data_IF_402638997753
#
_entry.id   IF_402638997753
#
_cell.length_a   1.000
_cell.length_b   1.000
_cell.length_c   1.000
_cell.angle_alpha   90.00
_cell.angle_beta   90.00
_cell.angle_gamma   90.00
#
_symmetry.space_group_name_H-M   'P 1'
#
loop_
_entity.id
_entity.type
_entity.pdbx_description
1 polymer ?
#
# COMPACT_ATOMS: atom_id res chain seq x y z
N UNK A 1 -26.15 -5.11 -5.73
CA UNK A 1 -26.69 -6.73 -4.81
C UNK A 1 -26.60 -8.13 -5.35
N UNK A 2 -26.43 -7.95 -6.51
CA UNK A 2 -26.26 -9.07 -7.33
C UNK A 2 -25.04 -9.75 -7.09
N UNK A 3 -24.00 -8.88 -7.00
CA UNK A 3 -22.22 -9.33 -6.88
C UNK A 3 -22.38 -9.72 -5.25
N UNK A 4 -23.05 -9.10 -4.01
CA UNK A 4 -23.03 -10.01 -3.00
C UNK A 4 -23.54 -10.86 -2.84
N UNK A 5 -24.46 -11.48 -3.88
CA UNK A 5 -24.98 -13.16 -3.33
C UNK A 5 -24.27 -13.99 -4.61
N UNK A 6 -24.08 -13.40 -5.38
CA UNK A 6 -23.02 -13.78 -6.16
C UNK A 6 -21.89 -13.21 -6.68
N UNK A 7 -20.47 -13.76 -5.79
CA UNK A 7 -19.40 -13.18 -6.05
C UNK A 7 -18.32 -13.60 -7.42
N UNK A 8 -17.75 -12.87 -8.48
CA UNK A 8 -17.14 -13.39 -9.52
C UNK A 8 -16.01 -12.62 -9.41
N UNK A 9 -15.12 -13.35 -10.30
CA UNK A 9 -13.75 -12.78 -10.74
C UNK A 9 -13.79 -12.78 -12.42
N UNK A 10 -13.04 -12.04 -12.93
CA UNK A 10 -13.05 -12.04 -14.24
C UNK A 10 -11.91 -12.68 -14.87
N UNK A 11 -12.26 -13.46 -15.51
CA UNK A 11 -11.28 -14.07 -16.39
C UNK A 11 -10.63 -13.25 -17.90
N UNK A 12 -9.98 -13.56 -18.61
CA UNK A 12 -9.25 -13.04 -20.36
C UNK A 12 -9.28 -14.76 -20.45
N UNK A 13 -9.98 -14.90 -21.91
CA UNK A 13 -9.68 -15.99 -22.75
C UNK A 13 -9.68 -15.23 -24.06
N UNK A 14 -8.44 -14.78 -24.28
CA UNK A 14 -7.72 -13.96 -25.49
C UNK A 14 -8.22 -12.52 -25.25
N UNK A 15 -9.13 -12.45 -26.31
CA UNK A 15 -9.48 -11.08 -25.89
C UNK A 15 -11.38 -10.80 -25.46
N UNK A 16 -11.31 -12.23 -24.73
CA UNK A 16 -12.75 -12.42 -24.77
C UNK A 16 -12.71 -12.04 -22.85
N UNK A 17 -14.00 -11.28 -22.46
CA UNK A 17 -14.29 -11.34 -20.72
C UNK A 17 -14.87 -12.71 -20.68
N UNK A 18 -14.67 -13.93 -19.36
CA UNK A 18 -15.62 -14.43 -19.08
C UNK A 18 -15.42 -14.33 -17.37
N UNK A 19 -16.52 -14.13 -16.88
CA UNK A 19 -17.30 -13.99 -15.23
C UNK A 19 -17.12 -15.59 -15.09
N UNK A 20 -16.24 -15.44 -13.83
CA UNK A 20 -16.14 -16.91 -13.37
C UNK A 20 -17.08 -16.81 -11.94
N UNK A 21 -18.05 -17.40 -11.36
CA UNK A 21 -18.80 -17.69 -9.98
C UNK A 21 -17.59 -18.15 -9.69
N UNK A 22 -17.35 -17.14 -7.80
CA UNK A 22 -17.20 -17.64 -6.90
C UNK A 22 -17.52 -18.77 -6.11
N UNK A 23 -17.82 -20.09 -6.18
CA UNK A 23 -19.09 -21.27 -5.54
C UNK A 23 -18.97 -21.40 -4.39
N UNK A 24 -19.64 -20.64 -3.33
CA UNK A 24 -19.72 -20.63 -1.87
C UNK A 24 -19.55 -19.57 -1.12
N UNK A 25 -19.24 -18.19 -2.13
CA UNK A 25 -18.97 -17.38 -1.58
C UNK A 25 -20.33 -15.96 -1.47
N UNK A 26 -20.44 -15.15 -0.41
CA UNK A 26 -21.22 -14.32 -0.76
C UNK A 26 -20.45 -12.84 0.40
N UNK A 27 -21.22 -12.04 -0.41
CA UNK A 27 -20.89 -10.86 1.05
C UNK A 27 -22.55 -10.47 1.75
N UNK A 28 -22.05 -10.04 3.13
CA UNK A 28 -22.82 -10.09 3.81
C UNK A 28 -23.22 -11.25 5.20
N UNK A 29 -24.10 -11.26 6.13
CA UNK A 29 -24.60 -11.74 7.30
C UNK A 29 -25.34 -13.36 6.64
N UNK A 30 -26.18 -13.29 5.67
CA UNK A 30 -26.66 -14.19 5.65
C UNK A 30 -26.51 -14.36 3.76
N UNK A 31 -26.44 -15.79 3.56
CA UNK A 31 -26.67 -16.67 2.17
C UNK A 31 -28.49 -15.87 1.51
N UNK A 32 -28.46 -15.62 0.35
CA UNK A 32 -30.14 -15.49 0.02
C UNK A 32 -30.94 -15.14 0.96
N UNK A 33 -30.97 -14.34 2.14
CA UNK A 33 -31.45 -14.28 3.45
C UNK A 33 -32.04 -14.96 3.77
N UNK A 34 -31.20 -16.57 3.73
CA UNK A 34 -31.89 -17.49 4.46
C UNK A 34 -31.27 -17.88 5.78
N UNK A 35 -32.24 -17.66 6.70
CA UNK A 35 -31.15 -17.82 8.37
C UNK A 35 -31.02 -18.86 8.92
N UNK A 36 -31.08 -20.01 8.17
CA UNK A 36 -30.71 -21.45 8.27
C UNK A 36 -28.65 -21.52 8.09
N UNK A 37 -28.38 -20.41 7.55
CA UNK A 37 -26.77 -20.92 6.56
C UNK A 37 -26.46 -19.95 8.19
N UNK A 38 -24.90 -20.53 8.10
CA UNK A 38 -23.99 -19.98 8.84
C UNK A 38 -23.78 -18.41 9.28
N UNK A 39 -23.82 -17.67 9.96
CA UNK A 39 -24.40 -16.49 10.19
C UNK A 39 -22.65 -16.16 10.09
N UNK A 40 -22.42 -14.90 9.26
CA UNK A 40 -20.86 -14.62 8.88
C UNK A 40 -21.06 -13.21 9.75
N UNK A 41 -20.10 -12.92 10.90
CA UNK A 41 -20.17 -11.97 12.03
C UNK A 41 -19.41 -10.82 11.35
N UNK A 42 -20.35 -9.85 10.72
CA UNK A 42 -20.03 -8.41 10.43
C UNK A 42 -20.08 -7.40 11.57
N UNK A 43 -19.06 -6.70 11.24
CA UNK A 43 -18.90 -5.23 12.51
C UNK A 43 -18.23 -4.10 11.71
N UNK A 44 -18.77 -3.12 11.67
CA UNK A 44 -19.03 -1.80 11.37
C UNK A 44 -18.27 -0.58 12.60
N UNK A 45 -17.89 -0.13 12.76
CA UNK A 45 -17.45 0.87 13.67
C UNK A 45 -17.63 1.90 12.63
N UNK A 46 -17.50 3.54 13.25
CA UNK A 46 -17.31 4.62 12.99
C UNK A 46 -16.13 5.09 14.64
N UNK A 47 -14.51 4.82 14.13
CA UNK A 47 -14.09 4.86 15.05
C UNK A 47 -12.89 5.24 14.54
N UNK A 48 -11.37 6.03 15.37
CA UNK A 48 -10.16 6.00 15.28
C UNK A 48 -9.75 4.66 15.08
N UNK A 49 -9.16 4.52 14.18
CA UNK A 49 -8.26 3.02 14.11
C UNK A 49 -7.00 2.97 15.29
N UNK A 50 -6.57 3.86 15.56
CA UNK A 50 -5.62 4.10 16.28
C UNK A 50 -6.03 4.37 17.79
N UNK A 51 -7.36 4.64 18.18
CA UNK A 51 -8.10 4.01 19.25
C UNK A 51 -8.54 2.50 19.65
N UNK A 52 -9.20 2.22 17.88
CA UNK A 52 -10.14 0.69 18.47
C UNK A 52 -8.88 -0.54 19.59
N UNK A 53 -9.95 -1.32 19.90
CA UNK A 53 -9.68 -2.20 20.90
C UNK A 53 -10.12 -3.95 20.33
N UNK A 54 -8.47 -3.83 19.87
CA UNK A 54 -9.19 -5.19 19.14
C UNK A 54 -8.02 -6.47 19.75
N UNK A 55 -8.39 -7.96 19.46
CA UNK A 55 -8.14 -8.63 20.56
C UNK A 55 -6.43 -8.87 19.47
N UNK A 56 -5.57 -9.30 21.07
CA UNK A 56 -3.93 -9.61 20.47
C UNK A 56 -4.58 -11.09 19.15
N UNK A 57 -3.58 -10.90 18.08
CA UNK A 57 -3.74 -12.43 17.46
C UNK A 57 -4.85 -13.04 16.83
N UNK A 58 -6.22 -11.78 16.90
CA UNK A 58 -7.25 -12.25 16.49
C UNK A 58 -7.97 -12.25 14.89
N UNK A 59 -7.10 -11.44 14.62
CA UNK A 59 -7.09 -10.97 13.01
C UNK A 59 -6.31 -11.92 12.03
N UNK A 60 -6.97 -12.50 10.99
CA UNK A 60 -5.86 -13.50 10.05
C UNK A 60 -5.09 -12.36 8.60
N UNK A 61 -5.70 -11.69 8.40
CA UNK A 61 -5.61 -10.20 7.86
C UNK A 61 -5.43 -8.85 8.25
N UNK A 62 -4.97 -7.83 7.57
CA UNK A 62 -5.56 -6.54 7.31
C UNK A 62 -5.19 -5.49 6.37
N UNK A 63 -6.25 -5.13 5.79
CA UNK A 63 -5.91 -4.75 4.60
C UNK A 63 -6.66 -3.21 4.84
N UNK A 64 -5.82 -2.36 4.35
CA UNK A 64 -6.37 -1.21 4.41
C UNK A 64 -5.72 -0.23 3.62
N UNK A 65 -6.03 1.03 3.54
CA UNK A 65 -5.88 2.34 2.49
C UNK A 65 -5.85 3.87 3.47
N UNK A 66 -4.55 3.74 4.11
CA UNK A 66 -4.10 4.83 4.56
C UNK A 66 -4.02 6.04 4.30
N UNK A 67 -4.13 7.26 5.24
CA UNK A 67 -3.88 8.77 4.19
C UNK A 67 -2.82 8.86 3.49
N UNK A 68 -2.45 9.43 2.50
CA UNK A 68 -1.02 9.41 1.58
C UNK A 68 -0.46 10.74 2.17
N UNK A 69 -0.38 11.80 3.10
CA UNK A 69 -0.10 12.58 3.79
C UNK A 69 -0.12 13.80 2.80
N UNK A 70 -0.94 14.74 2.99
CA UNK A 70 -0.83 16.32 2.01
C UNK A 70 -1.87 15.99 0.72
N UNK A 71 -1.84 14.86 0.86
CA UNK A 71 -2.73 14.88 -0.82
C UNK A 71 -4.02 15.55 -0.82
N UNK A 72 -5.34 15.38 0.08
CA UNK A 72 -6.39 15.84 0.69
C UNK A 72 -6.56 16.25 1.82
N UNK A 73 -7.35 17.23 2.09
CA UNK A 73 -7.98 17.78 3.58
C UNK A 73 -8.94 16.98 3.49
N UNK A 74 -9.82 15.86 3.57
CA UNK A 74 -10.77 15.04 3.32
C UNK A 74 -12.05 15.80 4.39
N UNK A 75 -11.31 15.80 5.77
CA UNK A 75 -12.35 16.39 6.62
C UNK A 75 -12.41 17.80 6.64
N UNK A 76 -11.87 18.52 5.90
CA UNK A 76 -12.45 19.77 5.82
C UNK A 76 -13.24 20.15 4.24
N UNK A 77 -12.84 19.19 3.51
CA UNK A 77 -14.13 18.55 2.33
C UNK A 77 -15.13 18.11 2.81
N UNK A 78 -14.96 17.46 3.46
CA UNK A 78 -16.57 16.49 3.97
C UNK A 78 -17.72 17.10 4.87
N UNK A 79 -17.05 18.18 5.58
CA UNK A 79 -17.87 19.17 6.05
C UNK A 79 -19.24 19.80 5.73
N UNK A 80 -18.62 20.32 3.94
CA UNK A 80 -19.66 21.01 3.61
C UNK A 80 -20.56 20.04 2.79
N UNK A 81 -20.58 18.54 3.22
CA UNK A 81 -22.02 17.50 2.64
C UNK A 81 -22.33 17.22 3.70
N UNK A 82 -21.17 17.16 4.98
CA UNK A 82 -21.29 17.02 6.31
C UNK A 82 -23.06 17.53 7.03
N UNK A 83 -22.78 18.56 6.78
CA UNK A 83 -23.50 19.60 7.35
C UNK A 83 -25.11 19.28 7.17
N UNK A 84 -24.96 19.65 5.48
CA UNK A 84 -26.48 19.08 4.44
C UNK A 84 -27.18 17.91 5.34
N UNK A 85 -26.38 16.72 5.15
CA UNK A 85 -26.57 15.38 5.74
C UNK A 85 -27.11 15.30 6.83
N UNK A 86 -26.17 15.80 7.80
CA UNK A 86 -27.08 16.04 9.51
C UNK A 86 -28.38 16.94 9.64
N UNK A 87 -28.73 18.17 8.50
CA UNK A 87 -29.82 18.85 8.45
C UNK A 87 -30.93 17.86 7.79
N UNK A 88 -31.09 16.78 6.68
CA UNK A 88 -31.25 15.85 6.38
C UNK A 88 -32.04 14.44 7.31
N UNK A 89 -30.92 14.40 8.18
CA UNK A 89 -31.33 13.02 8.15
C UNK A 89 -32.11 13.16 9.77
N UNK A 90 -31.76 14.49 10.43
CA UNK A 90 -32.16 14.82 11.65
C UNK A 90 -31.05 14.67 12.92
N UNK A 91 -31.76 14.72 13.75
CA UNK A 91 -31.33 14.31 15.46
C UNK A 91 -31.86 13.35 15.53
N UNK A 92 -31.07 11.89 16.01
CA UNK A 92 -31.13 10.35 16.34
C UNK A 92 -30.18 9.57 15.53
N UNK A 93 -29.44 9.59 14.51
CA UNK A 93 -28.43 9.03 14.34
C UNK A 93 -27.09 9.32 14.49
N UNK A 94 -26.28 8.11 15.77
CA UNK A 94 -25.12 8.46 16.58
C UNK A 94 -23.77 9.00 15.24
N UNK A 95 -23.71 8.50 14.05
CA UNK A 95 -22.98 9.30 13.29
C UNK A 95 -23.14 10.93 13.39
N UNK A 96 -23.93 11.27 13.52
CA UNK A 96 -24.02 12.47 13.26
C UNK A 96 -24.11 13.66 14.51
N UNK A 97 -23.71 12.86 15.45
CA UNK A 97 -23.81 13.70 16.61
C UNK A 97 -22.39 14.42 16.90
N UNK A 98 -21.57 14.12 15.97
CA UNK A 98 -20.60 15.03 16.10
C UNK A 98 -21.08 16.64 14.94
N UNK A 99 -20.29 17.70 15.82
CA UNK A 99 -20.50 19.04 14.83
C UNK A 99 -20.11 19.43 13.63
N UNK A 100 -18.86 18.53 13.63
CA UNK A 100 -17.92 18.77 12.55
C UNK A 100 -17.54 17.26 12.06
N UNK A 101 -16.82 16.86 10.96
CA UNK A 101 -15.96 16.05 10.69
C UNK A 101 -14.64 16.31 10.65
N UNK A 102 -14.02 17.73 11.23
CA UNK A 102 -12.95 17.74 11.59
C UNK A 102 -12.50 16.75 12.96
N UNK A 103 -11.02 16.53 12.84
CA UNK A 103 -10.41 16.01 13.89
C UNK A 103 -8.98 16.52 14.34
N UNK A 104 -8.38 16.89 15.28
CA UNK A 104 -7.37 17.50 15.37
C UNK A 104 -6.17 16.10 15.40
N UNK A 105 -6.76 14.73 15.48
CA UNK A 105 -6.14 13.92 15.14
C UNK A 105 -5.69 13.23 13.55
N UNK A 106 -6.18 14.02 12.75
CA UNK A 106 -6.38 13.54 11.18
C UNK A 106 -4.89 13.77 10.66
N UNK A 107 -4.92 12.52 9.87
CA UNK A 107 -3.82 12.08 9.18
C UNK A 107 -3.37 12.77 8.47
N UNK A 108 -3.54 13.84 8.11
CA UNK A 108 -3.38 14.55 6.76
C UNK A 108 -1.87 16.27 6.81
N UNK A 109 -1.55 16.02 5.90
CA UNK A 109 -0.66 17.54 6.04
C UNK A 109 -0.50 18.56 5.86
N UNK A 110 -0.87 19.28 6.89
CA UNK A 110 -0.91 20.55 7.36
C UNK A 110 -0.50 21.73 7.74
N UNK A 111 0.37 21.91 7.67
CA UNK A 111 1.57 22.58 8.36
C UNK A 111 0.41 24.51 9.40
N UNK A 112 -0.11 24.66 8.91
CA UNK A 112 -0.71 25.81 9.63
C UNK A 112 -1.39 25.43 11.12
N UNK A 113 -1.83 23.96 10.93
CA UNK A 113 -2.00 23.42 11.94
C UNK A 113 -1.00 22.18 12.84
N UNK A 114 0.25 22.74 12.70
CA UNK A 114 1.12 21.99 13.05
C UNK A 114 1.19 20.23 12.62
N UNK A 115 0.19 19.93 11.66
CA UNK A 115 0.21 18.78 11.41
C UNK A 115 1.48 18.38 10.24
N UNK A 116 2.70 18.50 10.68
CA UNK A 116 3.62 18.10 10.19
C UNK A 116 4.13 16.66 9.61
N UNK A 117 4.91 16.29 9.03
CA UNK A 117 5.64 14.91 8.67
C UNK A 117 5.69 13.69 10.25
N UNK A 118 6.20 14.73 11.47
CA UNK A 118 6.36 14.13 12.59
C UNK A 118 4.91 13.30 13.09
N UNK A 119 4.23 14.66 12.98
CA UNK A 119 2.37 14.35 13.69
C UNK A 119 1.79 12.94 12.75
N UNK A 120 2.30 12.99 11.90
CA UNK A 120 1.85 12.28 10.66
C UNK A 120 2.28 10.39 10.70
N UNK A 121 3.81 10.78 10.94
CA UNK A 121 4.23 9.71 11.83
C UNK A 121 3.76 8.90 12.67
N UNK A 122 3.90 9.82 13.83
CA UNK A 122 3.32 9.16 15.15
C UNK A 122 2.26 8.62 15.04
N UNK A 123 1.31 9.21 14.26
CA UNK A 123 -0.26 8.72 14.39
C UNK A 123 -0.41 7.60 13.21
N UNK A 124 0.38 7.55 11.62
CA UNK A 124 0.15 5.83 11.29
C UNK A 124 0.97 5.08 12.18
N UNK A 125 2.34 5.20 12.34
CA UNK A 125 2.97 4.35 13.94
C UNK A 125 2.19 3.68 14.46
N UNK A 126 1.26 4.51 15.48
CA UNK A 126 0.16 4.42 16.47
C UNK A 126 -0.72 2.86 15.69
N UNK A 127 -1.30 3.25 14.76
CA UNK A 127 -2.33 2.59 13.79
C UNK A 127 -1.70 1.29 13.75
N UNK A 128 -0.38 1.43 13.05
CA UNK A 128 0.24 0.10 12.28
C UNK A 128 0.35 -0.78 13.26
N UNK A 129 1.22 -0.43 14.58
CA UNK A 129 1.62 -1.02 15.94
C UNK A 129 0.57 -1.94 16.58
N UNK A 130 -1.07 -1.15 16.43
CA UNK A 130 -2.50 -2.21 16.90
C UNK A 130 -2.56 -2.69 15.85
N UNK A 131 -2.48 -2.66 14.96
CA UNK A 131 -2.90 -3.60 13.98
C UNK A 131 -1.68 -5.19 13.70
N UNK A 132 -0.81 -5.08 13.98
CA UNK A 132 0.10 -5.48 14.34
C UNK A 132 0.23 -6.61 15.29
N UNK A 133 -0.38 -6.16 16.12
CA UNK A 133 0.08 -6.46 17.47
C UNK A 133 -1.84 -7.66 17.25
N UNK A 134 -2.76 -7.52 16.62
CA UNK A 134 -3.89 -8.14 16.61
C UNK A 134 -3.78 -8.96 15.53
N UNK A 135 -2.86 -8.87 14.47
CA UNK A 135 -2.64 -9.80 13.78
C UNK A 135 -2.05 -11.06 14.27
N UNK A 136 -2.57 -12.11 13.84
CA UNK A 136 -2.07 -13.41 13.66
C UNK A 136 -0.12 -13.50 13.63
N UNK A 137 0.47 -14.29 13.79
CA UNK A 137 1.97 -14.03 13.65
C UNK A 137 1.81 -15.12 11.92
N UNK A 138 2.93 -13.67 11.22
CA UNK A 138 2.77 -14.09 9.56
C UNK A 138 1.83 -13.96 8.58
N UNK A 139 0.73 -13.20 9.63
CA UNK A 139 -0.44 -12.56 9.06
C UNK A 139 0.35 -11.38 8.03
N UNK A 140 -0.61 -10.67 7.00
CA UNK A 140 -0.51 -9.87 5.75
C UNK A 140 -0.89 -8.49 6.70
N UNK A 141 -0.47 -7.18 7.41
CA UNK A 141 -0.59 -5.98 6.65
C UNK A 141 -0.53 -5.56 5.22
N UNK A 142 -1.77 -5.67 4.61
CA UNK A 142 -1.31 -5.07 3.27
C UNK A 142 -1.86 -3.51 2.99
N UNK A 143 -1.11 -2.67 2.32
CA UNK A 143 -1.93 -1.44 1.61
C UNK A 143 -1.33 -1.06 1.24
N UNK A 144 -2.03 -0.29 0.09
CA UNK A 144 -1.86 0.67 -0.54
C UNK A 144 -1.15 1.80 -0.29
N UNK A 145 -0.31 2.76 -1.43
CA UNK A 145 0.20 3.88 -0.95
C UNK A 145 0.96 4.79 -2.35
N UNK A 146 0.67 5.75 -2.33
CA UNK A 146 1.36 6.65 -3.44
C UNK A 146 1.57 7.77 -2.92
N UNK A 147 2.64 8.50 -3.60
CA UNK A 147 3.02 10.22 -3.08
C UNK A 147 4.22 10.31 -4.04
N UNK A 148 4.64 11.49 -4.74
CA UNK A 148 5.40 11.99 -5.62
C UNK A 148 6.74 12.61 -5.33
N UNK A 149 6.39 12.93 -3.54
CA UNK A 149 7.82 12.49 -2.89
C UNK A 149 8.39 11.57 -2.41
N UNK A 150 9.67 11.48 -1.97
CA UNK A 150 9.96 10.32 -1.23
C UNK A 150 9.86 10.39 0.74
N UNK A 151 10.04 11.75 0.84
CA UNK A 151 9.86 12.42 2.21
C UNK A 151 8.59 11.47 2.67
N UNK A 152 7.41 11.83 2.26
CA UNK A 152 6.45 11.20 2.48
C UNK A 152 6.13 9.99 2.68
N UNK A 153 7.30 8.98 2.12
CA UNK A 153 7.52 7.50 2.58
C UNK A 153 8.10 7.13 3.41
N UNK A 154 8.82 8.48 4.37
CA UNK A 154 9.80 7.47 5.48
C UNK A 154 8.77 7.35 6.37
N UNK A 155 7.85 8.46 6.65
CA UNK A 155 6.85 7.87 8.00
C UNK A 155 6.50 6.17 7.60
N UNK A 156 5.81 5.72 6.95
CA UNK A 156 6.01 4.36 6.12
C UNK A 156 6.70 3.67 6.89
N UNK A 157 8.03 3.75 6.20
CA UNK A 157 9.02 2.96 7.08
C UNK A 157 8.89 2.60 7.78
N UNK A 158 9.37 4.39 9.08
CA UNK A 158 8.82 4.06 10.51
C UNK A 158 8.02 3.32 10.78
N UNK A 159 7.19 3.31 10.45
CA UNK A 159 5.76 2.71 11.07
C UNK A 159 5.31 1.46 10.92
N UNK A 160 5.96 0.83 9.97
CA UNK A 160 6.37 -0.71 9.58
C UNK A 160 7.36 -1.42 10.64
N UNK A 161 8.65 -0.62 10.69
CA UNK A 161 9.41 -0.81 11.50
C UNK A 161 9.00 -1.04 12.96
N UNK A 162 8.67 0.25 13.67
CA UNK A 162 7.93 0.75 14.73
C UNK A 162 6.77 -0.69 15.32
N UNK A 163 6.19 -1.43 14.27
CA UNK A 163 5.04 -2.36 14.36
C UNK A 163 5.83 -3.70 14.55
N UNK A 164 7.41 -3.75 14.27
CA UNK A 164 7.99 -5.05 14.13
C UNK A 164 7.55 -6.06 12.64
N UNK A 165 7.44 -5.30 11.81
CA UNK A 165 7.07 -5.35 10.73
C UNK A 165 8.17 -5.57 9.80
N UNK A 166 8.11 -6.91 8.65
CA UNK A 166 9.03 -6.35 7.42
C UNK A 166 8.37 -6.49 6.53
N UNK A 167 8.46 -5.49 5.81
CA UNK A 167 7.79 -5.65 3.98
C UNK A 167 8.75 -6.74 3.03
N UNK A 168 7.38 -7.82 3.04
CA UNK A 168 8.13 -9.01 2.39
C UNK A 168 7.73 -8.18 0.62
N UNK A 169 7.08 -7.86 0.77
CA UNK A 169 6.81 -7.19 -1.30
C UNK A 169 6.81 -6.13 -1.34
N UNK A 170 6.89 -5.50 -2.12
CA UNK A 170 6.08 -3.92 -2.78
C UNK A 170 5.71 -4.40 -4.30
N UNK A 171 4.39 -4.52 -4.41
CA UNK A 171 4.03 -4.57 -5.67
C UNK A 171 2.93 -3.69 -6.42
N UNK A 172 3.35 -3.24 -7.62
CA UNK A 172 3.19 -2.35 -8.36
C UNK A 172 1.46 -2.52 -9.08
N UNK A 173 0.15 -1.70 -8.52
CA UNK A 173 -1.08 -1.74 -8.50
C UNK A 173 -1.33 -0.72 -9.84
N UNK A 174 -1.87 -0.75 -10.73
CA UNK A 174 -2.89 0.68 -11.42
C UNK A 174 -4.24 0.55 -10.70
N UNK A 175 -3.89 1.98 -9.91
CA UNK A 175 -5.10 2.23 -9.29
C UNK A 175 -6.35 3.30 -9.67
N UNK A 176 -5.88 3.89 -10.39
CA UNK A 176 -6.53 4.95 -10.83
C UNK A 176 -7.05 5.53 -13.07
N UNK A 177 -7.58 5.65 -13.21
CA UNK A 177 -8.19 5.79 -14.59
C UNK A 177 -7.74 6.92 -15.10
N UNK A 178 -6.82 6.82 -16.13
CA UNK A 178 -5.72 7.92 -16.53
C UNK A 178 -6.82 9.02 -17.39
N UNK A 179 -8.04 8.82 -17.66
CA UNK A 179 -9.32 9.94 -17.75
C UNK A 179 -9.80 10.78 -16.67
N UNK A 180 -9.04 10.36 -15.36
CA UNK A 180 -9.16 11.30 -14.19
C UNK A 180 -8.84 13.03 -14.52
N UNK A 181 -9.51 14.29 -13.90
CA UNK A 181 -9.65 15.19 -14.41
C UNK A 181 -8.12 15.89 -13.70
N UNK A 182 -8.13 15.07 -12.31
CA UNK A 182 -7.07 15.37 -11.83
C UNK A 182 -5.54 15.17 -11.78
N UNK A 183 -5.37 13.98 -12.83
CA UNK A 183 -4.13 13.58 -13.11
C UNK A 183 -3.37 14.26 -14.39
N UNK A 184 -4.38 14.92 -14.82
CA UNK A 184 -4.51 15.39 -16.45
C UNK A 184 -3.41 17.02 -16.57
N UNK A 185 -1.95 16.67 -16.71
CA UNK A 185 -1.07 17.56 -16.56
C UNK A 185 -0.77 17.64 -15.25
N UNK A 186 -0.78 17.11 -14.31
CA UNK A 186 -0.41 16.97 -12.73
C UNK A 186 1.33 16.39 -12.63
N UNK A 187 1.44 15.57 -13.59
CA UNK A 187 2.56 14.71 -13.12
C UNK A 187 2.30 13.40 -12.05
N UNK A 188 1.18 12.93 -11.96
CA UNK A 188 0.99 12.19 -10.66
C UNK A 188 0.53 10.51 -11.37
N UNK A 189 1.05 9.95 -10.33
CA UNK A 189 1.17 8.16 -10.73
C UNK A 189 -0.33 8.24 -10.71
N UNK A 190 -0.36 7.06 -11.84
CA UNK A 190 -2.13 6.68 -12.02
C UNK A 190 -1.75 4.74 -11.28
N UNK A 191 -0.45 4.36 -11.21
CA UNK A 191 0.33 3.35 -9.93
C UNK A 191 0.31 4.20 -8.32
N UNK A 192 -0.23 2.64 -7.72
CA UNK A 192 -0.03 2.78 -5.98
C UNK A 192 0.70 1.56 -6.15
N UNK A 193 1.56 1.99 -4.92
CA UNK A 193 2.31 0.22 -4.27
C UNK A 193 1.14 -0.08 -3.12
N UNK A 194 0.91 -1.48 -3.39
CA UNK A 194 0.97 -2.36 -2.79
C UNK A 194 1.76 -2.74 -1.27
N UNK A 195 1.96 -2.25 -0.37
CA UNK A 195 3.10 -2.89 0.63
C UNK A 195 2.52 -4.59 1.10
N UNK A 196 2.95 -5.24 1.32
CA UNK A 196 2.77 -6.44 1.94
C UNK A 196 3.84 -6.56 3.05
N UNK A 197 3.66 -6.77 4.07
CA UNK A 197 3.86 -6.52 5.43
C UNK A 197 3.46 -7.42 6.21
N UNK A 198 4.58 -8.17 6.92
CA UNK A 198 4.34 -9.26 8.15
C UNK A 198 5.83 -9.21 9.10
N UNK A 199 4.71 -10.19 10.39
CA UNK A 199 6.33 -10.04 11.69
C UNK A 199 6.94 -11.19 11.46
N UNK A 200 6.69 -12.88 10.72
CA UNK A 200 7.23 -13.03 10.05
C UNK A 200 7.40 -13.95 8.81
N UNK A 201 7.82 -14.65 7.77
CA UNK A 201 7.87 -15.29 6.48
C UNK A 201 9.13 -15.89 6.00
N UNK A 202 8.72 -15.67 4.44
CA UNK A 202 9.42 -16.16 3.55
C UNK A 202 9.27 -14.64 2.47
N UNK A 203 10.45 -14.34 1.49
CA UNK A 203 10.89 -13.72 0.69
C UNK A 203 11.51 -14.18 -0.19
N UNK A 204 11.32 -13.82 -1.88
CA UNK A 204 12.30 -14.35 -2.62
C UNK A 204 13.96 -13.58 -2.50
N UNK A 205 14.71 -14.35 -2.53
CA UNK A 205 16.14 -13.78 -2.16
C UNK A 205 16.25 -12.43 -3.50
N UNK A 206 16.10 -12.86 -4.55
CA UNK A 206 16.24 -11.81 -5.99
C UNK A 206 15.53 -10.27 -5.78
N UNK A 207 14.85 -10.52 -4.48
CA UNK A 207 14.32 -8.88 -4.29
C UNK A 207 15.14 -8.02 -2.99
N UNK A 208 16.42 -8.95 -2.73
CA UNK A 208 17.54 -8.18 -1.59
C UNK A 208 18.85 -8.01 -2.73
N UNK A 209 18.36 -6.94 -2.94
CA UNK A 209 20.15 -6.22 -3.48
C UNK A 209 20.89 -5.38 -2.84
N UNK A 210 22.23 -4.91 -2.91
CA UNK A 210 22.99 -4.45 -2.73
C UNK A 210 23.18 -2.96 -3.21
N UNK A 211 23.00 -2.47 -4.43
CA UNK A 211 22.97 -1.44 -4.85
C UNK A 211 21.94 -0.85 -5.74
N UNK A 212 21.85 0.28 -5.88
CA UNK A 212 20.96 1.40 -6.78
C UNK A 212 20.62 0.32 -8.49
N UNK A 213 21.79 -0.26 -8.75
CA UNK A 213 21.69 -1.07 -10.25
C UNK A 213 20.83 -1.84 -9.59
N UNK A 214 21.19 -2.93 -8.83
CA UNK A 214 20.42 -4.15 -8.40
C UNK A 214 18.46 -3.96 -8.43
N UNK A 215 18.58 -2.39 -7.78
CA UNK A 215 17.25 -2.08 -7.48
C UNK A 215 16.36 -1.69 -8.92
N UNK A 216 16.97 -1.07 -9.47
CA UNK A 216 16.80 -0.35 -10.81
C UNK A 216 16.29 -1.77 -11.62
N UNK A 217 17.07 -2.92 -11.49
CA UNK A 217 16.89 -4.33 -12.37
C UNK A 217 15.20 -4.36 -11.77
N UNK A 218 15.23 -4.72 -10.34
CA UNK A 218 13.74 -5.18 -9.91
C UNK A 218 12.48 -3.83 -10.56
N UNK A 219 12.72 -2.61 -10.38
CA UNK A 219 12.23 -1.36 -11.20
C UNK A 219 11.91 -1.74 -12.42
N UNK A 220 12.56 -2.38 -13.18
CA UNK A 220 12.36 -2.53 -14.63
C UNK A 220 11.67 -3.68 -14.83
N UNK A 221 11.73 -5.16 -14.22
CA UNK A 221 11.10 -6.12 -14.33
C UNK A 221 9.31 -5.63 -13.84
N UNK A 222 8.73 -5.23 -12.69
CA UNK A 222 8.20 -4.25 -12.73
C UNK A 222 7.75 -3.75 -13.97
N UNK A 223 8.01 -2.54 -14.77
CA UNK A 223 7.65 -1.91 -15.59
C UNK A 223 7.44 -2.74 -16.42
N UNK A 224 7.84 -3.98 -17.35
CA UNK A 224 7.80 -4.68 -18.02
C UNK A 224 6.63 -5.26 -17.79
N UNK A 225 6.36 -5.92 -16.59
CA UNK A 225 5.19 -6.56 -15.84
C UNK A 225 3.75 -5.45 -16.24
N UNK A 226 4.17 -4.44 -16.10
CA UNK A 226 2.75 -3.78 -16.33
C UNK A 226 2.44 -3.07 -17.46
N UNK A 227 3.55 -2.87 -18.69
CA UNK A 227 3.94 -2.62 -20.25
C UNK A 227 3.11 -4.29 -20.57
N UNK A 228 3.54 -5.29 -20.05
CA UNK A 228 2.60 -6.61 -20.59
C UNK A 228 1.09 -6.39 -20.21
N UNK A 229 0.83 -6.03 -19.02
CA UNK A 229 -0.32 -5.76 -18.40
C UNK A 229 -1.25 -4.71 -19.36
N UNK A 230 -0.80 -4.02 -20.49
CA UNK A 230 -1.21 -3.16 -21.31
C UNK A 230 -1.33 -1.43 -20.29
N UNK A 231 -0.46 -1.36 -19.67
CA UNK A 231 -0.24 -0.05 -18.98
C UNK A 231 0.99 0.24 -19.64
N UNK A 232 0.63 1.55 -19.60
CA UNK A 232 2.32 2.25 -20.11
C UNK A 232 2.45 3.61 -18.96
N UNK A 233 3.54 2.69 -18.31
CA UNK A 233 4.18 3.86 -16.82
C UNK A 233 4.73 5.27 -17.50
N UNK A 234 4.20 6.35 -16.85
CA UNK A 234 4.85 7.82 -16.87
C UNK A 234 5.79 8.07 -16.21
N UNK A 235 6.78 8.60 -16.03
CA UNK A 235 7.96 9.18 -15.17
C UNK A 235 7.08 8.98 -13.68
N UNK A 236 6.02 9.88 -13.46
CA UNK A 236 5.81 9.31 -11.93
C UNK A 236 5.43 8.14 -11.56
N UNK A 237 4.91 7.41 -12.64
CA UNK A 237 4.93 5.58 -12.01
C UNK A 237 5.92 5.08 -11.71
N UNK A 238 7.12 5.63 -12.94
CA UNK A 238 8.61 4.54 -12.26
C UNK A 238 8.97 5.15 -11.25
N UNK A 239 8.49 6.23 -10.79
CA UNK A 239 9.05 6.97 -9.73
C UNK A 239 8.30 6.25 -8.54
N UNK A 240 6.98 6.01 -8.34
CA UNK A 240 5.97 5.41 -6.93
C UNK A 240 6.64 4.10 -7.11
N UNK A 241 7.04 3.13 -8.01
CA UNK A 241 7.58 2.07 -8.50
C UNK A 241 9.13 1.67 -7.54
N UNK A 242 9.81 2.83 -8.08
CA UNK A 242 11.09 2.74 -7.13
C UNK A 242 11.16 3.32 -5.64
N UNK A 243 10.02 4.34 -5.50
CA UNK A 243 9.94 4.72 -4.18
C UNK A 243 9.40 3.06 -3.43
N UNK A 244 8.46 2.29 -3.77
CA UNK A 244 7.96 0.96 -3.12
C UNK A 244 9.28 0.08 -2.57
N UNK A 245 10.17 -0.02 -3.63
CA UNK A 245 11.15 -0.74 -3.56
C UNK A 245 12.06 -0.19 -2.94
N UNK A 246 12.28 1.14 -2.58
CA UNK A 246 13.73 1.74 -2.02
C UNK A 246 12.78 2.06 -0.26
N UNK A 247 11.74 1.90 -0.21
CA UNK A 247 11.52 2.09 1.25
C UNK A 247 11.31 0.14 1.49
N UNK A 248 10.94 -0.71 0.71
CA UNK A 248 11.20 -1.93 1.42
C UNK A 248 12.71 -2.23 2.08
N UNK A 249 13.51 -1.67 0.98
CA UNK A 249 15.03 -2.22 1.07
C UNK A 249 15.38 -1.47 2.57
N UNK A 250 15.00 0.09 3.10
CA UNK A 250 15.24 0.62 3.83
C UNK A 250 14.84 -0.75 4.78
N UNK A 251 13.55 -1.10 5.15
CA UNK A 251 12.78 -1.64 6.13
C UNK A 251 13.62 -3.10 6.78
N UNK A 252 14.21 -3.53 5.11
CA UNK A 252 15.18 -4.63 5.29
C UNK A 252 16.30 -4.62 6.32
N UNK A 253 17.15 -3.27 6.05
CA UNK A 253 18.35 -3.14 6.25
C UNK A 253 18.43 -2.76 7.75
N UNK A 254 17.15 -2.37 8.23
CA UNK A 254 17.03 -1.33 9.55
C UNK A 254 16.33 -2.13 10.47
N UNK A 255 15.89 -2.98 9.93
CA UNK A 255 14.82 -4.11 11.11
C UNK A 255 15.53 -4.79 12.31
N UNK A 256 16.84 -4.78 12.23
CA UNK A 256 17.58 -5.96 13.38
C UNK A 256 18.06 -4.50 14.39
N UNK A 257 18.19 -3.01 13.91
CA UNK A 257 18.88 -2.35 14.60
C UNK A 257 17.85 -1.31 15.15
N UNK A 258 16.87 -1.91 14.72
CA UNK A 258 15.60 -0.65 14.72
C UNK A 258 15.64 -0.42 16.54
N UNK A 259 15.27 0.80 16.82
CA UNK A 259 15.02 1.62 17.89
C UNK A 259 13.73 2.29 18.44
N UNK A 260 12.46 1.64 18.09
CA UNK A 260 11.41 2.51 18.35
C UNK A 260 10.98 3.67 19.58
N UNK A 261 11.98 3.54 20.53
CA UNK A 261 11.82 4.53 21.53
C UNK A 261 12.45 5.55 21.91
N UNK A 262 13.20 6.05 20.58
CA UNK A 262 13.88 7.17 19.90
C UNK A 262 12.99 8.30 19.43
N UNK A 263 13.37 9.27 19.70
CA UNK A 263 12.50 10.75 19.11
C UNK A 263 12.26 10.27 17.72
N UNK A 264 11.12 10.89 16.97
CA UNK A 264 10.41 10.76 16.34
C UNK A 264 11.08 11.07 14.95
N UNK A 265 11.62 12.29 14.86
CA UNK A 265 12.50 13.08 14.05
C UNK A 265 13.85 12.27 13.88
N UNK A 266 14.69 11.54 15.27
CA UNK A 266 15.50 10.50 15.06
C UNK A 266 15.45 9.48 14.13
N UNK A 267 13.71 8.85 14.19
CA UNK A 267 13.80 7.42 13.97
C UNK A 267 13.88 8.00 12.44
N UNK A 268 12.88 8.92 11.77
CA UNK A 268 12.89 9.67 10.20
C UNK A 268 14.44 10.00 9.77
N UNK A 269 15.09 10.35 10.90
CA UNK A 269 17.09 11.20 10.09
C UNK A 269 17.08 9.37 9.65
N UNK A 270 16.80 8.60 10.32
CA UNK A 270 17.78 7.00 10.07
C UNK A 270 17.31 6.24 8.99
N UNK A 271 16.01 6.64 8.23
CA UNK A 271 15.31 6.16 6.97
C UNK A 271 16.09 6.87 6.10
N UNK A 272 15.57 8.01 6.28
CA UNK A 272 16.35 8.93 5.27
C UNK A 272 17.75 8.88 4.74
N UNK A 273 18.19 8.88 5.89
CA UNK A 273 19.95 8.48 5.85
C UNK A 273 20.47 6.95 4.87
N UNK A 274 19.61 6.04 5.64
CA UNK A 274 20.11 5.05 5.16
C UNK A 274 19.81 4.78 3.52
N UNK A 275 18.41 5.38 2.81
CA UNK A 275 18.08 5.95 1.69
C UNK A 275 19.14 6.81 1.05
N UNK A 276 19.62 7.75 1.60
CA UNK A 276 20.40 8.91 0.72
C UNK A 276 21.77 8.08 0.87
N UNK A 277 22.28 7.17 1.73
CA UNK A 277 23.84 6.48 2.09
C UNK A 277 23.60 5.34 0.33
N UNK A 278 22.59 4.59 0.25
CA UNK A 278 22.26 3.64 -1.00
C UNK A 278 21.87 4.35 -2.06
N UNK A 279 21.94 5.49 -2.27
CA UNK A 279 22.17 6.51 -3.08
C UNK A 279 20.91 6.83 -4.30
N UNK A 280 19.78 6.33 -3.01
CA UNK A 280 18.30 7.22 -3.36
C UNK A 280 18.30 7.56 -4.97
N UNK A 281 16.71 7.88 -5.25
CA UNK A 281 16.08 7.76 -6.44
C UNK A 281 17.20 7.99 -7.37
N UNK A 282 17.73 9.50 -7.64
CA UNK A 282 18.56 9.79 -8.28
C UNK A 282 19.69 9.09 -9.01
N UNK A 283 20.43 7.90 -8.23
CA UNK A 283 21.22 7.19 -8.88
C UNK A 283 20.44 5.69 -9.16
N UNK A 284 19.39 5.40 -8.83
CA UNK A 284 18.43 4.44 -9.15
C UNK A 284 17.86 4.72 -10.79
N UNK A 285 17.68 6.22 -10.70
CA UNK A 285 16.94 6.30 -11.81
C UNK A 285 17.41 6.50 -13.05
N UNK A 286 19.11 7.04 -12.83
CA UNK A 286 20.32 6.53 -13.28
C UNK A 286 20.30 5.78 -14.26
N UNK A 287 20.61 4.27 -13.29
CA UNK A 287 20.52 2.83 -13.69
C UNK A 287 19.59 2.36 -14.45
N UNK A 288 18.38 2.95 -14.35
CA UNK A 288 17.19 2.97 -15.25
C UNK A 288 17.13 3.71 -16.37
N UNK A 289 17.51 4.38 -17.04
CA UNK A 289 17.68 5.44 -18.54
C UNK A 289 18.92 4.94 -19.12
N UNK A 290 20.19 4.45 -18.42
CA UNK A 290 21.24 4.12 -19.29
C UNK A 290 20.84 2.65 -19.83
N UNK A 291 20.26 1.91 -19.53
CA UNK A 291 19.84 0.46 -19.90
C UNK A 291 18.88 0.52 -21.15
N UNK A 292 18.08 1.72 -20.92
CA UNK A 292 17.51 1.84 -21.72
C UNK A 292 17.71 2.71 -23.51
N UNK A 293 18.96 3.30 -23.09
CA UNK A 293 19.68 3.67 -24.56
C UNK A 293 20.41 2.44 -25.30
N UNK A 294 20.84 1.49 -24.47
CA UNK A 294 21.64 0.36 -24.91
C UNK A 294 20.45 -0.57 -25.32
N UNK A 295 18.96 -0.94 -25.56
CA UNK A 295 18.18 -2.02 -25.40
C UNK A 295 17.73 -1.17 -27.13
N UNK A 296 17.36 -0.52 -27.65
CA UNK A 296 16.55 0.61 -28.66
C UNK A 296 16.80 -0.37 -30.19
N UNK A 297 17.68 -1.64 -30.03
CA UNK A 297 17.69 -2.77 -31.14
C UNK A 297 17.78 -3.74 -31.52
N UNK A 298 17.20 -4.00 -30.34
CA UNK A 298 16.11 -6.12 -31.01
C UNK A 298 14.43 -5.81 -30.52
N UNK A 299 13.84 -5.66 -31.42
CA UNK A 299 12.78 -6.15 -31.53
C UNK A 299 12.71 -7.59 -32.03
N UNK A 300 12.14 -9.17 -31.09
CA UNK A 300 11.10 -9.63 -31.55
C UNK A 300 10.70 -10.50 -30.77
N UNK A 301 9.41 -10.76 -30.85
CA UNK A 301 8.29 -11.70 -30.40
C UNK A 301 9.00 -13.12 -29.73
N UNK A 302 8.12 -13.61 -28.18
CA UNK A 302 7.96 -14.47 -27.68
C UNK A 302 6.94 -14.26 -26.55
N UNK A 303 6.28 -15.50 -26.77
CA UNK A 303 5.02 -15.86 -25.87
C UNK A 303 5.10 -15.84 -24.23
N UNK A 304 4.21 -16.05 -23.21
CA UNK A 304 3.75 -15.97 -21.86
C UNK A 304 4.25 -17.75 -21.87
N UNK A 305 4.63 -18.47 -21.66
CA UNK A 305 4.84 -19.05 -21.29
C UNK A 305 5.20 -19.31 -19.50
N UNK A 306 4.58 -19.70 -18.56
CA UNK A 306 4.77 -20.38 -17.22
C UNK A 306 6.17 -21.08 -17.38
N UNK A 307 7.64 -20.48 -16.90
CA UNK A 307 8.58 -21.29 -16.58
C UNK A 307 8.56 -21.78 -15.49
N UNK A 308 8.08 -23.27 -15.22
CA UNK A 308 8.92 -23.85 -13.97
C UNK A 308 9.53 -23.88 -13.29
N UNK A 309 10.55 -23.18 -12.32
CA UNK A 309 11.10 -22.94 -11.62
C UNK A 309 11.83 -24.39 -11.06
N UNK A 310 12.54 -24.42 -11.39
CA UNK A 310 14.30 -25.97 -11.17
C UNK A 310 14.16 -25.11 -9.52
N UNK A 311 14.27 -26.18 -8.58
CA UNK A 311 14.94 -26.16 -7.35
C UNK A 311 16.45 -26.12 -7.45
N UNK A 312 17.45 -25.34 -6.60
CA UNK A 312 18.71 -24.94 -6.54
C UNK A 312 18.94 -24.10 -6.99
N UNK A 313 18.69 -22.67 -7.54
CA UNK A 313 18.94 -21.52 -7.59
C UNK A 313 19.56 -20.55 -6.43
N UNK A 314 20.57 -19.68 -6.68
CA UNK A 314 20.96 -18.44 -5.75
C UNK A 314 19.71 -17.47 -5.59
N UNK A 315 18.33 -17.95 -6.07
CA UNK A 315 17.44 -17.05 -5.68
C UNK A 315 16.59 -18.01 -4.51
N UNK A 316 17.13 -18.62 -3.66
CA UNK A 316 16.15 -18.96 -2.85
C UNK A 316 15.39 -18.07 -2.14
N UNK A 317 14.36 -18.64 -1.46
CA UNK A 317 13.29 -18.27 -0.51
C UNK A 317 14.30 -18.03 0.86
N UNK A 318 13.88 -16.44 1.32
CA UNK A 318 14.99 -16.36 2.31
C UNK A 318 13.72 -16.00 3.78
N UNK A 319 14.13 -16.12 4.73
CA UNK A 319 12.63 -16.41 5.95
C UNK A 319 13.70 -15.45 6.51
N UNK A 320 12.59 -14.38 7.12
CA UNK A 320 12.84 -13.60 8.31
C UNK A 320 11.86 -13.52 9.31
#
# INVERSE_FOLDING_TARGET
>A
KSYCDHPFEVKFQGKTKKMIPIKGEWIGDHLDGNVTTPQRRVDISCKDAGASNLQDGSLDAVFTDPPYFGNIQYAELMDFCYVWLKKIIGEGCPAFGKTSTRSPDELTGNMDKGRGLEHFTQGISNVFQKMSKALKPGSPLAFTYHHNKIDAYYPIAVAILDAGLTCSASLPCPAEMGGSIHINGTGSSIIDTVFVCRTTGIMQGKWIVRSPEGLAEIVKQDLNLLKAGNVNPTHGDIRCVAYGHLIRHAIWNLRHNWDKTKATATRIEKVMDWIRFFGGWAEVERFINISGKEKSKENSLFSVQETHSNYGDKNGDVPF
#
